data_IF_994785744155
#
_entry.id   IF_994785744155
#
_cell.length_a   1.000
_cell.length_b   1.000
_cell.length_c   1.000
_cell.angle_alpha   90.00
_cell.angle_beta   90.00
_cell.angle_gamma   90.00
#
_symmetry.space_group_name_H-M   'P 1'
#
loop_
_entity.id
_entity.type
_entity.pdbx_description
1 polymer ?
#
# COMPACT_ATOMS: atom_id res chain seq x y z
N UNK A 1 -27.81 -1.56 -12.13
CA UNK A 1 -26.94 -1.28 -11.01
C UNK A 1 -25.80 -1.11 -11.86
N UNK A 2 -25.04 -0.50 -11.80
CA UNK A 2 -23.46 -0.66 -12.74
C UNK A 2 -22.69 -1.58 -12.20
N UNK A 3 -21.92 -2.09 -13.30
CA UNK A 3 -20.74 -2.86 -12.83
C UNK A 3 -19.43 -2.25 -12.83
N UNK A 4 -18.52 -2.80 -11.78
CA UNK A 4 -17.46 -2.13 -11.60
C UNK A 4 -16.01 -3.20 -12.26
N UNK A 5 -15.66 -2.84 -12.86
CA UNK A 5 -14.26 -3.28 -13.51
C UNK A 5 -13.24 -3.02 -12.79
N UNK A 6 -12.52 -3.78 -11.48
CA UNK A 6 -11.19 -3.33 -10.96
C UNK A 6 -10.23 -4.02 -11.43
N UNK A 7 -9.14 -3.60 -11.92
CA UNK A 7 -7.72 -4.15 -12.30
C UNK A 7 -6.92 -4.15 -10.69
N UNK A 8 -6.58 -5.29 -10.34
CA UNK A 8 -5.23 -5.62 -9.66
C UNK A 8 -3.97 -6.12 -9.81
N UNK A 9 -3.16 -5.24 -9.34
CA UNK A 9 -1.77 -5.91 -9.58
C UNK A 9 -0.75 -5.89 -8.21
N UNK A 10 -0.14 -7.08 -8.22
CA UNK A 10 1.10 -6.62 -7.16
C UNK A 10 1.93 -5.84 -7.05
N UNK A 11 2.26 -4.62 -6.11
CA UNK A 11 3.37 -3.64 -5.85
C UNK A 11 4.38 -4.21 -7.21
N UNK A 12 4.78 -5.28 -6.18
CA UNK A 12 6.73 -5.78 -6.35
C UNK A 12 6.90 -6.68 -8.00
N UNK A 13 5.08 -7.36 -8.41
CA UNK A 13 5.21 -7.54 -9.60
C UNK A 13 3.87 -7.41 -10.52
N UNK A 14 4.26 -6.34 -11.10
CA UNK A 14 3.94 -5.54 -12.45
C UNK A 14 2.66 -6.49 -13.25
N UNK A 15 3.61 -7.69 -13.94
CA UNK A 15 3.58 -8.75 -14.83
C UNK A 15 1.94 -9.06 -14.16
N UNK A 16 1.32 -9.72 -12.81
CA UNK A 16 0.85 -10.12 -12.40
C UNK A 16 -0.45 -9.14 -12.23
N UNK A 17 -1.58 -9.79 -12.85
CA UNK A 17 -2.69 -9.09 -13.21
C UNK A 17 -3.80 -9.72 -13.06
N UNK A 18 -4.74 -9.25 -12.55
CA UNK A 18 -6.50 -9.91 -12.36
C UNK A 18 -7.53 -8.41 -12.73
N UNK A 19 -8.61 -8.98 -13.55
CA UNK A 19 -9.39 -7.69 -13.50
C UNK A 19 -10.80 -8.58 -13.32
N UNK A 20 -11.30 -7.62 -12.41
CA UNK A 20 -12.56 -8.62 -12.05
C UNK A 20 -14.01 -7.70 -12.15
N UNK A 21 -14.46 -8.05 -12.37
CA UNK A 21 -16.01 -6.93 -12.48
C UNK A 21 -17.23 -7.74 -11.39
N UNK A 22 -17.42 -6.33 -10.56
CA UNK A 22 -18.19 -6.70 -9.48
C UNK A 22 -19.35 -5.70 -9.31
N UNK A 23 -20.21 -5.57 -8.33
CA UNK A 23 -21.87 -4.75 -8.49
C UNK A 23 -21.21 -3.90 -7.81
N UNK A 24 -21.53 -2.48 -8.07
CA UNK A 24 -21.96 -1.17 -7.21
C UNK A 24 -22.15 -1.32 -6.28
N UNK A 25 -23.25 -2.28 -5.59
CA UNK A 25 -23.61 -2.30 -4.55
C UNK A 25 -23.11 -3.78 -3.48
N UNK A 26 -22.60 -4.12 -4.61
CA UNK A 26 -21.52 -5.67 -3.53
C UNK A 26 -20.56 -4.92 -2.25
N UNK A 27 -20.08 -5.36 -1.32
CA UNK A 27 -18.73 -5.16 -0.27
C UNK A 27 -17.78 -5.19 -0.89
N UNK A 28 -16.48 -5.10 -0.34
CA UNK A 28 -15.17 -4.90 -0.34
C UNK A 28 -15.45 -6.43 -0.08
N UNK A 29 -15.90 -6.83 0.99
CA UNK A 29 -15.26 -7.80 1.59
C UNK A 29 -15.28 -9.02 0.48
N UNK A 30 -16.40 -9.11 -0.78
CA UNK A 30 -17.11 -9.70 -1.71
C UNK A 30 -15.89 -9.68 -3.08
N UNK A 31 -15.47 -8.72 -2.32
CA UNK A 31 -14.46 -8.10 -3.65
C UNK A 31 -13.05 -9.17 -3.07
N UNK A 32 -12.72 -8.87 -1.28
CA UNK A 32 -11.55 -9.85 -0.92
C UNK A 32 -11.20 -11.25 -0.81
N UNK A 33 -12.64 -11.76 -0.42
CA UNK A 33 -13.09 -13.35 -0.91
C UNK A 33 -13.06 -13.92 -2.26
N UNK A 34 -13.44 -12.70 -3.06
CA UNK A 34 -13.36 -13.29 -5.16
C UNK A 34 -11.58 -13.21 -5.11
N UNK A 35 -11.25 -12.32 -5.22
CA UNK A 35 -9.83 -11.78 -5.58
C UNK A 35 -9.24 -12.75 -4.97
N UNK A 36 -9.07 -13.08 -3.21
CA UNK A 36 -8.04 -14.56 -3.26
C UNK A 36 -8.50 -15.53 -3.66
N UNK A 37 -9.61 -15.95 -3.78
CA UNK A 37 -9.73 -17.15 -4.28
C UNK A 37 -9.24 -17.60 -5.36
N UNK A 38 -9.42 -16.85 -6.92
CA UNK A 38 -8.80 -16.18 -7.83
C UNK A 38 -7.56 -16.77 -8.43
N UNK A 39 -6.29 -16.01 -7.03
CA UNK A 39 -5.38 -16.40 -6.68
C UNK A 39 -4.90 -17.50 -6.03
N UNK A 40 -5.48 -18.25 -4.92
CA UNK A 40 -5.17 -19.72 -4.33
C UNK A 40 -4.72 -19.27 -2.68
N UNK A 41 -5.35 -17.67 -2.64
CA UNK A 41 -4.81 -17.31 -0.97
C UNK A 41 -5.78 -17.49 -0.23
N UNK A 42 -5.69 -17.81 1.29
CA UNK A 42 -6.32 -17.67 2.06
C UNK A 42 -7.67 -16.62 2.50
N UNK A 43 -8.70 -16.39 2.63
CA UNK A 43 -9.11 -15.77 2.48
C UNK A 43 -10.06 -15.23 3.84
N UNK A 44 -9.38 -15.87 5.05
CA UNK A 44 -9.76 -15.68 6.30
C UNK A 44 -8.75 -14.99 6.96
N UNK A 45 -7.50 -14.35 6.52
CA UNK A 45 -6.09 -13.45 6.94
C UNK A 45 -6.87 -12.32 6.68
N UNK A 46 -6.15 -11.55 7.86
CA UNK A 46 -6.91 -10.14 8.10
C UNK A 46 -5.77 -9.16 7.26
N UNK A 47 -7.09 -8.53 6.64
CA UNK A 47 -6.57 -7.50 5.39
C UNK A 47 -7.34 -6.61 5.88
N UNK A 48 -6.76 -5.25 4.84
CA UNK A 48 -7.28 -3.89 5.01
C UNK A 48 -7.15 -3.59 3.68
N UNK A 49 -8.22 -3.10 2.94
CA UNK A 49 -7.69 -1.91 1.92
C UNK A 49 -8.32 -0.20 2.55
N UNK A 50 -7.54 0.73 1.62
CA UNK A 50 -7.20 2.17 1.83
C UNK A 50 -7.87 2.49 0.49
N UNK A 51 -8.50 3.82 1.19
CA UNK A 51 -9.03 4.17 -0.17
C UNK A 51 -7.45 5.19 -0.69
N UNK A 52 -7.39 5.35 -1.51
CA UNK A 52 -6.23 6.06 -2.33
C UNK A 52 -6.84 7.14 -3.71
N UNK A 53 -5.66 8.17 -3.51
CA UNK A 53 -5.67 8.76 -4.34
C UNK A 53 -4.52 8.45 -5.87
N UNK A 54 -4.61 9.60 -6.20
CA UNK A 54 -3.38 9.24 -7.97
C UNK A 54 -2.24 8.82 -7.34
N UNK A 55 -1.59 9.83 -6.04
CA UNK A 55 -0.22 8.78 -5.38
C UNK A 55 -0.29 7.95 -4.46
N UNK A 56 -1.13 7.26 -4.89
CA UNK A 56 -1.28 5.78 -4.40
C UNK A 56 -1.39 5.99 -2.07
N UNK A 57 -1.37 7.44 -2.28
CA UNK A 57 -1.66 7.48 -0.64
C UNK A 57 -2.63 6.68 0.45
N UNK A 58 -2.44 5.95 1.05
CA UNK A 58 -3.44 5.16 1.99
C UNK A 58 -4.38 6.23 3.48
N UNK A 59 -5.39 6.52 2.54
CA UNK A 59 -6.48 7.56 3.68
C UNK A 59 -6.89 6.61 4.03
N UNK A 60 -8.48 6.71 3.89
CA UNK A 60 -9.66 5.94 4.98
C UNK A 60 -9.34 4.92 4.60
N UNK A 61 -9.35 3.49 5.57
CA UNK A 61 -9.15 2.12 6.03
C UNK A 61 -10.37 1.52 6.03
N UNK A 62 -10.63 0.45 5.20
CA UNK A 62 -11.76 -0.76 5.16
C UNK A 62 -11.12 -1.75 5.74
N UNK A 63 -11.15 -2.50 7.27
CA UNK A 63 -10.64 -3.53 7.15
C UNK A 63 -11.49 -4.92 7.45
N UNK A 64 -11.18 -6.15 7.48
CA UNK A 64 -11.28 -7.82 7.30
C UNK A 64 -10.75 -8.22 8.75
N UNK A 65 -11.07 -8.75 9.53
CA UNK A 65 -10.89 -9.30 10.63
C UNK A 65 -9.79 -8.32 11.25
N UNK A 66 -10.70 -7.01 11.78
CA UNK A 66 -9.18 -5.82 12.78
C UNK A 66 -9.36 -6.55 13.95
N UNK A 67 -7.52 -5.70 14.37
CA UNK A 67 -7.76 -5.98 15.58
C UNK A 67 -8.24 -5.10 16.44
N UNK A 68 -8.58 -5.68 18.07
CA UNK A 68 -8.96 -4.42 19.09
C UNK A 68 -8.52 -3.21 18.43
N UNK A 69 -7.43 -3.18 18.99
CA UNK A 69 -6.82 -1.24 18.58
C UNK A 69 -7.79 -0.58 17.26
N UNK A 70 -7.85 -1.36 15.76
CA UNK A 70 -8.72 -0.79 14.94
C UNK A 70 -10.05 -0.52 15.36
N UNK A 71 -10.55 -1.78 16.22
CA UNK A 71 -12.28 -1.48 16.69
C UNK A 71 -12.92 -0.33 17.43
N UNK A 72 -11.19 0.22 18.24
CA UNK A 72 -11.34 0.95 19.38
C UNK A 72 -10.89 2.18 18.80
N UNK A 73 -10.57 2.33 17.32
CA UNK A 73 -10.26 3.67 16.82
C UNK A 73 -11.22 4.03 15.85
N UNK A 74 -12.90 3.34 15.76
CA UNK A 74 -13.54 3.51 15.12
C UNK A 74 -13.24 2.80 13.27
N UNK A 75 -12.46 1.94 13.01
CA UNK A 75 -12.63 1.41 11.77
C UNK A 75 -13.09 0.87 10.86
N UNK A 76 -13.33 1.28 9.62
CA UNK A 76 -14.58 0.47 8.77
C UNK A 76 -14.66 -0.76 8.38
N UNK A 77 -15.75 -1.22 8.60
CA UNK A 77 -15.57 -2.61 7.98
C UNK A 77 -15.70 -3.33 6.76
N UNK A 78 -14.68 -4.05 6.05
CA UNK A 78 -15.48 -4.68 4.45
C UNK A 78 -16.77 -5.09 4.41
N UNK A 79 -17.12 -5.19 4.97
CA UNK A 79 -18.56 -6.27 5.02
C UNK A 79 -19.64 -5.09 5.22
N UNK A 80 -19.62 -4.02 5.69
CA UNK A 80 -20.14 -3.19 5.97
C UNK A 80 -20.19 -1.79 4.86
N UNK A 81 -19.13 -2.09 3.84
CA UNK A 81 -18.88 -1.11 3.13
C UNK A 81 -19.17 -1.75 1.56
N UNK A 82 -20.10 -0.75 1.11
CA UNK A 82 -20.12 -1.01 -0.24
C UNK A 82 -19.39 -0.38 -1.33
N UNK A 83 -19.38 -1.02 -2.49
CA UNK A 83 -17.99 -0.36 -3.37
C UNK A 83 -18.45 1.29 -3.72
N UNK A 84 -19.80 1.00 -4.15
CA UNK A 84 -20.41 3.09 -4.56
C UNK A 84 -20.64 3.22 -3.52
N UNK A 85 -19.94 3.50 -2.60
CA UNK A 85 -19.77 4.45 -1.21
C UNK A 85 -18.26 5.17 -1.37
N UNK A 86 -17.75 4.62 -2.31
CA UNK A 86 -16.04 5.19 -1.79
C UNK A 86 -15.25 5.12 -3.31
N UNK A 87 -16.10 5.50 -4.45
CA UNK A 87 -16.06 5.78 -5.78
C UNK A 87 -16.58 7.07 -5.59
N UNK A 88 -15.45 8.10 -6.01
CA UNK A 88 -15.42 9.14 -6.02
C UNK A 88 -14.86 10.06 -7.50
N UNK A 89 -13.51 8.81 -8.11
CA UNK A 89 -13.36 9.13 -9.30
C UNK A 89 -13.50 8.03 -10.37
N UNK A 90 -13.64 8.40 -11.80
CA UNK A 90 -14.15 7.27 -12.39
C UNK A 90 -12.59 6.07 -12.89
N UNK A 91 -11.86 6.50 -12.06
CA UNK A 91 -9.90 6.14 -12.16
C UNK A 91 -9.65 5.85 -10.12
N UNK A 92 -10.92 5.53 -9.50
CA UNK A 92 -10.64 5.50 -8.55
C UNK A 92 -9.71 4.40 -7.78
N UNK A 93 -8.68 4.48 -6.91
CA UNK A 93 -7.65 3.85 -6.49
C UNK A 93 -7.89 3.28 -5.17
N UNK A 94 -7.34 1.97 -4.94
CA UNK A 94 -7.29 1.73 -3.35
C UNK A 94 -6.15 0.73 -3.45
N UNK A 95 -5.65 0.87 -1.95
CA UNK A 95 -4.06 0.52 -1.54
C UNK A 95 -4.77 -1.13 -1.28
N UNK A 96 -4.23 -1.89 -1.42
CA UNK A 96 -4.78 -3.26 -0.75
C UNK A 96 -3.69 -4.23 0.13
N UNK A 97 -3.82 -4.44 1.13
CA UNK A 97 -2.65 -5.27 2.04
C UNK A 97 -3.44 -6.42 2.99
N UNK A 98 -3.07 -7.47 2.11
CA UNK A 98 -3.50 -9.04 2.57
C UNK A 98 -2.35 -9.12 3.63
N UNK A 99 -3.01 -10.06 4.53
CA UNK A 99 -2.45 -10.80 5.76
C UNK A 99 -1.43 -9.52 6.25
N UNK A 100 -1.69 -9.49 7.47
CA UNK A 100 -1.07 -8.19 8.26
C UNK A 100 0.37 -8.98 9.20
N UNK A 101 0.30 -10.55 9.16
CA UNK A 101 1.11 -11.22 9.88
C UNK A 101 3.00 -11.11 8.68
N UNK A 102 2.07 -11.25 7.24
CA UNK A 102 3.10 -11.17 5.84
C UNK A 102 2.46 -10.53 4.70
N UNK A 103 2.48 -9.31 5.15
CA UNK A 103 1.55 -7.94 4.54
C UNK A 103 2.38 -8.56 3.07
N UNK A 104 1.83 -8.57 1.98
CA UNK A 104 1.54 -8.34 0.49
C UNK A 104 0.81 -7.14 0.16
N UNK A 105 1.41 -6.17 -0.63
CA UNK A 105 0.81 -4.80 -1.08
C UNK A 105 0.56 -5.10 -2.39
N UNK A 106 -1.04 -4.72 -2.74
CA UNK A 106 -1.24 -4.70 -4.32
C UNK A 106 -1.87 -3.18 -3.99
N UNK A 107 -2.47 -3.23 -6.00
CA UNK A 107 -2.73 -1.73 -6.34
C UNK A 107 -4.25 -2.29 -6.56
N UNK A 108 -5.25 -1.93 -6.73
CA UNK A 108 -6.29 -1.81 -7.29
C UNK A 108 -7.08 -0.73 -7.36
N UNK A 109 -7.37 -0.75 -9.00
CA UNK A 109 -7.62 0.68 -9.65
C UNK A 109 -9.22 0.50 -10.47
N UNK A 110 -10.41 1.12 -9.80
CA UNK A 110 -11.57 1.27 -11.16
C UNK A 110 -10.96 1.38 -12.45
N UNK A 111 -11.31 0.31 -13.01
CA UNK A 111 -10.37 0.97 -15.15
C UNK A 111 -11.83 1.30 -15.89
N UNK A 112 -13.28 0.69 -15.69
CA UNK A 112 -14.24 0.84 -16.47
C UNK A 112 -15.38 0.41 -15.26
N UNK A 113 -16.74 1.18 -16.11
CA UNK A 113 -17.89 1.09 -15.40
C UNK A 113 -18.75 0.69 -16.72
N UNK A 114 -19.60 -0.23 -16.23
CA UNK A 114 -20.51 -1.51 -17.19
C UNK A 114 -21.84 -1.35 -17.40
N UNK A 115 -22.43 -1.39 -17.98
CA UNK A 115 -23.72 -1.84 -17.66
C UNK A 115 -23.90 -3.39 -17.17
N UNK A 116 -25.22 -3.71 -16.04
CA UNK A 116 -25.56 -4.71 -15.17
C UNK A 116 -26.21 -5.95 -16.10
N UNK A 117 -25.55 -6.48 -17.02
CA UNK A 117 -26.04 -8.13 -17.68
C UNK A 117 -26.29 -8.63 -16.88
N UNK A 118 -28.15 -8.49 -16.64
CA UNK A 118 -28.68 -10.32 -15.96
C UNK A 118 -28.57 -11.28 -15.96
N UNK A 119 -27.86 -11.86 -17.10
CA UNK A 119 -27.34 -13.01 -17.56
C UNK A 119 -26.57 -13.65 -16.75
N UNK A 120 -25.43 -12.86 -16.19
CA UNK A 120 -23.82 -12.87 -15.72
C UNK A 120 -23.77 -13.08 -14.17
N UNK A 121 -23.42 -13.68 -13.65
CA UNK A 121 -23.33 -13.69 -12.37
C UNK A 121 -21.44 -12.64 -11.97
N UNK A 122 -21.88 -12.21 -10.38
CA UNK A 122 -20.89 -11.56 -10.19
C UNK A 122 -20.70 -11.89 -8.48
N UNK A 123 -19.49 -11.84 -8.07
CA UNK A 123 -18.47 -10.92 -8.94
C UNK A 123 -17.83 -12.11 -9.70
N UNK A 124 -17.17 -11.60 -10.80
CA UNK A 124 -16.42 -12.28 -12.13
C UNK A 124 -15.17 -12.02 -12.80
N UNK A 125 -14.31 -13.16 -12.99
CA UNK A 125 -13.03 -12.74 -13.49
C UNK A 125 -13.34 -12.16 -14.72
N UNK A 126 -13.09 -11.06 -15.35
CA UNK A 126 -12.47 -10.64 -16.82
C UNK A 126 -11.05 -11.11 -17.37
N UNK A 127 -10.56 -10.77 -16.72
CA UNK A 127 -8.94 -11.20 -17.15
C UNK A 127 -7.96 -11.84 -16.12
N UNK A 128 -7.24 -13.07 -16.50
CA UNK A 128 -5.71 -13.14 -15.32
C UNK A 128 -4.80 -13.35 -16.24
N UNK A 129 -3.37 -12.84 -16.20
CA UNK A 129 -2.22 -12.65 -16.32
C UNK A 129 -1.37 -12.43 -15.64
N UNK A 130 -0.29 -13.74 -15.67
CA UNK A 130 0.37 -14.10 -14.63
C UNK A 130 0.09 -15.05 -13.45
N UNK A 131 1.01 -15.67 -12.97
CA UNK A 131 0.96 -16.29 -11.93
C UNK A 131 1.01 -15.91 -10.22
N UNK A 132 0.53 -15.70 -9.99
CA UNK A 132 0.58 -14.91 -8.15
C UNK A 132 1.39 -15.68 -7.36
N UNK A 133 2.41 -15.08 -6.84
CA UNK A 133 3.45 -15.48 -5.61
C UNK A 133 3.13 -16.45 -4.45
N UNK A 134 4.18 -17.44 -4.81
CA UNK A 134 3.30 -18.69 -4.07
C UNK A 134 4.32 -17.60 -2.54
N UNK A 135 2.85 -17.96 -1.75
CA UNK A 135 3.26 -17.45 -0.02
C UNK A 135 4.05 -18.77 0.42
N UNK A 136 5.40 -19.01 0.62
CA UNK A 136 6.52 -19.63 0.63
C UNK A 136 6.16 -19.63 2.54
N UNK A 137 5.09 -20.21 3.53
CA UNK A 137 5.45 -21.01 4.50
C UNK A 137 5.96 -21.58 4.96
N UNK A 138 7.42 -20.88 5.30
CA UNK A 138 8.53 -22.19 6.49
C UNK A 138 7.76 -22.79 7.00
N UNK A 139 7.46 -24.14 6.19
CA UNK A 139 7.41 -25.51 7.11
C UNK A 139 8.68 -25.28 7.94
N UNK A 140 8.32 -24.93 9.19
CA UNK A 140 8.82 -25.46 10.43
C UNK A 140 8.16 -26.77 10.38
N UNK A 141 9.22 -27.97 10.26
CA UNK A 141 8.69 -29.38 10.72
C UNK A 141 8.81 -29.32 11.94
N UNK A 142 7.55 -30.41 12.83
CA UNK A 142 7.27 -30.57 13.91
C UNK A 142 8.36 -31.66 13.98
N UNK A 143 9.46 -31.59 13.94
CA UNK A 143 10.70 -32.91 14.23
C UNK A 143 11.95 -31.65 14.39
N UNK A 144 11.67 -30.57 14.99
CA UNK A 144 12.81 -30.17 15.71
C UNK A 144 12.39 -30.36 17.30
N UNK A 145 12.50 -31.31 17.65
CA UNK A 145 12.90 -31.94 18.97
C UNK A 145 14.15 -30.99 19.39
N UNK A 146 14.03 -29.96 19.85
CA UNK A 146 14.90 -29.35 20.52
C UNK A 146 15.70 -30.35 21.67
N UNK A 147 16.42 -31.14 21.31
CA UNK A 147 16.99 -31.89 22.69
C UNK A 147 17.15 -30.66 23.58
N UNK A 148 16.65 -30.43 24.76
CA UNK A 148 16.74 -29.72 25.78
C UNK A 148 18.10 -29.84 26.46
N UNK A 149 18.98 -31.12 26.46
CA UNK A 149 19.69 -31.37 27.04
C UNK A 149 21.70 -30.92 26.50
N UNK A 150 21.50 -30.11 25.68
CA UNK A 150 23.21 -29.28 24.97
C UNK A 150 22.95 -28.20 25.63
N UNK A 151 22.68 -27.42 26.67
CA UNK A 151 22.62 -26.49 27.19
C UNK A 151 23.81 -26.52 28.49
N UNK A 152 25.43 -26.86 28.10
CA UNK A 152 25.93 -26.68 28.90
C UNK A 152 27.42 -26.45 27.62
N UNK A 153 28.27 -25.20 27.87
CA UNK A 153 29.57 -24.35 27.42
C UNK A 153 29.14 -23.68 26.00
N UNK A 154 28.13 -22.45 26.46
CA UNK A 154 28.97 -21.66 26.01
C UNK A 154 30.03 -20.79 26.88
N UNK A 155 31.39 -20.74 26.82
CA UNK A 155 32.53 -20.32 26.89
C UNK A 155 31.84 -18.77 27.14
N UNK A 156 32.19 -18.47 28.44
CA UNK A 156 31.96 -16.91 29.05
C UNK A 156 33.33 -15.81 28.50
N UNK A 157 33.64 -15.70 27.59
CA UNK A 157 34.69 -15.24 26.95
C UNK A 157 35.09 -14.97 26.15
N UNK A 158 34.06 -14.11 24.90
CA UNK A 158 34.24 -12.79 24.31
C UNK A 158 32.87 -12.43 24.19
N UNK A 159 32.68 -11.55 25.17
CA UNK A 159 32.11 -9.96 25.59
C UNK A 159 33.33 -8.84 25.47
N UNK A 160 33.92 -9.05 24.60
CA UNK A 160 34.70 -7.57 24.82
C UNK A 160 34.01 -6.11 25.11
N UNK A 161 33.84 -6.12 26.12
CA UNK A 161 33.02 -4.77 26.79
C UNK A 161 34.19 -3.73 25.86
N UNK A 162 33.73 -3.09 24.53
CA UNK A 162 34.61 -1.46 24.69
C UNK A 162 34.62 -0.61 25.79
N UNK A 163 36.12 -0.37 26.33
CA UNK A 163 35.83 0.20 27.40
C UNK A 163 36.27 1.72 27.25
N UNK A 164 35.32 2.41 28.10
CA UNK A 164 35.30 4.19 28.11
C UNK A 164 36.15 5.06 27.57
N UNK A 165 37.22 4.44 27.36
CA UNK A 165 38.11 5.00 26.89
C UNK A 165 38.76 5.43 25.45
N UNK A 166 37.52 4.20 24.80
CA UNK A 166 37.94 4.53 23.01
C UNK A 166 36.83 5.37 22.60
N UNK A 167 36.19 5.84 23.42
CA UNK A 167 34.48 6.31 23.02
C UNK A 167 35.21 8.32 22.68
N UNK A 168 36.25 7.94 23.31
CA UNK A 168 36.38 9.79 23.62
C UNK A 168 37.45 10.40 22.51
N UNK A 169 37.95 9.47 21.25
CA UNK A 169 38.72 9.67 19.85
C UNK A 169 37.85 10.22 19.42
N UNK A 170 36.25 10.02 19.11
CA UNK A 170 35.45 10.38 18.04
C UNK A 170 34.69 11.59 18.37
N UNK A 171 35.06 12.11 19.25
CA UNK A 171 34.76 13.91 19.08
C UNK A 171 35.94 14.95 18.95
N UNK A 172 36.30 15.12 18.31
CA UNK A 172 37.38 16.60 17.84
C UNK A 172 37.47 16.46 15.88
N UNK A 173 36.42 17.61 15.36
CA UNK A 173 37.08 18.07 14.54
C UNK A 173 35.93 18.60 14.28
N UNK A 174 35.22 19.74 14.97
CA UNK A 174 34.65 21.09 14.31
C UNK A 174 35.75 22.14 14.69
N UNK A 175 36.47 22.56 14.33
CA UNK A 175 37.35 24.10 14.25
C UNK A 175 36.62 24.54 13.35
N UNK A 176 35.12 25.33 13.72
CA UNK A 176 34.97 26.47 13.39
C UNK A 176 36.02 27.63 13.36
N UNK A 177 36.10 27.86 11.87
CA UNK A 177 37.65 29.13 11.23
C UNK A 177 36.23 30.36 11.23
N UNK A 178 36.57 31.29 12.13
CA UNK A 178 35.88 32.46 11.67
C UNK A 178 37.01 33.47 10.92
N UNK A 179 35.81 33.88 9.77
CA UNK A 179 37.27 34.40 9.09
C UNK A 179 36.12 35.63 8.35
N UNK A 180 35.64 36.61 8.65
CA UNK A 180 35.43 37.89 8.30
C UNK A 180 35.43 37.65 6.73
N UNK A 181 35.01 37.96 5.79
CA UNK A 181 34.85 39.46 4.74
C UNK A 181 33.43 39.47 4.16
N UNK A 182 33.57 41.24 4.33
CA UNK A 182 32.26 41.96 4.04
C UNK A 182 31.38 41.83 2.19
N UNK A 183 30.15 42.25 2.29
CA UNK A 183 29.33 42.51 1.04
C UNK A 183 29.11 42.04 -0.36
N UNK A 184 27.34 42.79 0.04
CA UNK A 184 27.01 42.78 -1.51
C UNK A 184 26.07 41.64 -1.83
N UNK A 185 24.96 41.24 -1.59
CA UNK A 185 23.80 42.88 -1.69
C UNK A 185 23.05 41.93 -2.99
N UNK A 186 22.18 41.17 -3.23
CA UNK A 186 21.49 41.07 -4.11
C UNK A 186 19.81 40.22 -4.61
N UNK A 187 18.96 41.24 -4.07
CA UNK A 187 17.57 40.54 -4.45
C UNK A 187 17.11 40.38 -6.04
N UNK A 188 16.61 38.72 -5.63
CA UNK A 188 16.14 38.63 -7.00
C UNK A 188 14.70 38.01 -6.94
N UNK A 189 13.60 38.63 -7.22
CA UNK A 189 12.60 38.24 -7.22
C UNK A 189 11.90 37.09 -7.64
N UNK A 190 10.58 36.51 -7.17
CA UNK A 190 10.30 35.71 -7.77
C UNK A 190 9.44 35.65 -9.30
N UNK A 191 9.69 35.65 -10.47
CA UNK A 191 9.44 35.95 -11.78
C UNK A 191 9.02 34.58 -12.28
N UNK A 192 7.73 34.60 -12.50
CA UNK A 192 6.87 33.18 -13.12
C UNK A 192 5.36 33.96 -13.14
N UNK A 193 5.32 34.82 -13.61
CA UNK A 193 4.00 35.86 -14.14
C UNK A 193 4.79 35.83 -16.00
N UNK A 194 4.29 34.33 -16.83
CA UNK A 194 3.76 35.24 -17.98
C UNK A 194 3.01 34.29 -18.46
N UNK A 195 1.28 35.31 -17.85
CA UNK A 195 0.72 35.82 -19.49
C UNK A 195 0.74 35.36 -20.54
N UNK A 196 -0.37 34.66 -20.34
CA UNK A 196 -1.23 33.67 -21.33
C UNK A 196 -1.59 35.26 -21.69
N UNK A 197 -1.15 36.09 -23.14
CA UNK A 197 -2.35 36.94 -23.84
C UNK A 197 -3.15 36.06 -24.50
N UNK A 198 -4.23 35.82 -23.99
CA UNK A 198 -5.20 35.43 -25.25
C UNK A 198 -6.09 36.30 -26.22
N UNK A 199 -5.69 36.28 -27.41
CA UNK A 199 -6.07 37.42 -28.65
C UNK A 199 -7.67 37.46 -28.69
N UNK A 200 -8.71 38.63 -27.87
CA UNK A 200 -9.63 38.62 -27.95
C UNK A 200 -9.72 39.86 -29.13
N UNK A 201 -9.88 39.79 -30.31
CA UNK A 201 -10.32 40.48 -31.62
C UNK A 201 -11.73 40.72 -31.79
N UNK A 202 -12.41 41.70 -31.45
CA UNK A 202 -14.18 42.37 -31.53
C UNK A 202 -14.12 42.14 -33.00
N UNK A 203 -15.35 41.60 -33.15
CA UNK A 203 -16.47 42.53 -34.13
C UNK A 203 -16.05 43.35 -34.86
N UNK A 204 -16.52 42.83 -36.31
CA UNK A 204 -16.99 43.54 -37.49
C UNK A 204 -17.77 42.94 -38.47
N UNK A 205 -19.01 43.54 -38.69
CA UNK A 205 -19.92 43.39 -39.58
C UNK A 205 -19.74 43.00 -41.21
#
# INVERSE_FOLDING_TARGET
MAVYRFKISFEDYDDVVREIDIKSNQTFKDLHFFFLKQIGYDPEKPSSFYVSNDQWIKNEELAYLPTQRKIDNGVALMENSRLSRFIDDPHQKFYYVYNFDKPYELHVELIKILDNDATKEFPSLFKAIGEAPKIIVPFMSPDDDFDADDADELDDNDMTLASDDELDSLNTDTEVDDGDNDEEGGDEEDEFSNEFSDDDYDDRD
#
